data_IF_411670832508
#
_entry.id   IF_411670832508
#
_cell.length_a   1.000
_cell.length_b   1.000
_cell.length_c   1.000
_cell.angle_alpha   90.00
_cell.angle_beta   90.00
_cell.angle_gamma   90.00
#
_symmetry.space_group_name_H-M   'P 1'
#
loop_
_entity.id
_entity.type
_entity.pdbx_description
1 polymer ?
#
# COMPACT_ATOMS: atom_id res chain seq x y z
N UNK A 1 -23.24 0.27 5.82
CA UNK A 1 -22.13 -0.19 4.74
C UNK A 1 -21.62 -1.05 4.52
N UNK A 2 -20.53 -1.77 3.64
CA UNK A 2 -20.04 -3.23 3.85
C UNK A 2 -18.64 -2.70 3.29
N UNK A 3 -17.40 -3.53 3.92
CA UNK A 3 -16.41 -3.40 3.17
C UNK A 3 -16.28 -4.10 1.74
N UNK A 4 -15.56 -3.70 0.54
CA UNK A 4 -15.57 -4.31 -0.82
C UNK A 4 -14.81 -5.83 -0.12
N UNK A 5 -15.39 -6.91 -1.18
CA UNK A 5 -14.30 -7.84 -1.31
C UNK A 5 -13.96 -7.40 -2.73
N UNK A 6 -12.92 -8.76 -3.04
CA UNK A 6 -11.62 -8.17 -4.19
C UNK A 6 -12.43 -8.33 -5.31
N UNK A 7 -13.55 -8.87 -5.36
CA UNK A 7 -14.13 -8.79 -6.56
C UNK A 7 -15.10 -7.66 -6.80
N UNK A 8 -15.75 -6.96 -5.73
CA UNK A 8 -16.14 -5.58 -5.88
C UNK A 8 -15.03 -4.99 -6.29
N UNK A 9 -13.86 -4.85 -5.85
CA UNK A 9 -13.02 -4.28 -6.44
C UNK A 9 -12.35 -4.19 -7.98
N UNK A 10 -12.57 -5.39 -8.50
CA UNK A 10 -12.18 -5.44 -9.78
C UNK A 10 -13.52 -4.55 -10.78
N UNK A 11 -14.79 -4.28 -10.23
CA UNK A 11 -15.49 -3.36 -10.99
C UNK A 11 -14.42 -2.23 -11.30
N UNK A 12 -14.64 -2.08 -12.89
CA UNK A 12 -13.77 -0.96 -13.28
C UNK A 12 -14.54 0.57 -12.83
N UNK A 13 -16.11 0.77 -12.94
CA UNK A 13 -16.73 2.23 -12.33
C UNK A 13 -16.58 2.22 -10.79
N UNK A 14 -16.03 1.15 -9.71
CA UNK A 14 -15.69 1.60 -8.76
C UNK A 14 -14.64 1.54 -8.40
N UNK A 15 -14.28 1.02 -8.97
CA UNK A 15 -12.16 1.28 -9.06
C UNK A 15 -11.97 2.44 -9.18
N UNK A 16 -12.51 3.24 -10.31
CA UNK A 16 -12.35 4.54 -10.84
C UNK A 16 -13.32 5.40 -9.90
N UNK A 17 -14.27 5.66 -9.11
CA UNK A 17 -14.57 6.27 -8.04
C UNK A 17 -13.91 6.21 -7.08
N UNK A 18 -12.94 5.47 -6.52
CA UNK A 18 -12.29 5.14 -5.75
C UNK A 18 -10.65 6.12 -6.13
N UNK A 19 -10.28 6.14 -7.28
CA UNK A 19 -9.41 7.04 -7.74
C UNK A 19 -9.53 8.67 -7.71
N UNK A 20 -11.01 8.80 -8.46
CA UNK A 20 -11.27 10.01 -8.39
C UNK A 20 -11.35 10.77 -6.84
N UNK A 21 -11.56 9.93 -5.96
CA UNK A 21 -11.93 10.07 -4.50
C UNK A 21 -10.45 10.27 -3.37
N UNK A 22 -9.38 9.83 -3.87
CA UNK A 22 -7.68 9.44 -3.93
C UNK A 22 -7.35 11.15 -4.32
N UNK A 23 -7.42 10.93 -5.32
CA UNK A 23 -7.31 12.42 -6.44
C UNK A 23 -7.59 13.52 -5.63
N UNK A 24 -9.22 13.60 -5.42
CA UNK A 24 -9.35 14.44 -3.87
C UNK A 24 -9.14 14.68 -2.66
N UNK A 25 -8.93 13.82 -2.33
CA UNK A 25 -7.71 13.71 -0.60
C UNK A 25 -6.59 14.32 -0.96
N UNK A 26 -5.83 13.95 -2.08
CA UNK A 26 -4.54 14.49 -2.24
C UNK A 26 -4.67 15.87 -2.93
N UNK A 27 -5.79 16.28 -3.32
CA UNK A 27 -5.80 17.78 -3.22
C UNK A 27 -5.58 19.02 -2.15
N UNK A 28 -6.32 18.10 -1.56
CA UNK A 28 -6.64 19.29 0.01
C UNK A 28 -5.58 19.39 0.82
N UNK A 29 -5.57 20.52 1.44
CA UNK A 29 -4.74 21.79 1.96
C UNK A 29 -5.12 21.75 3.33
N UNK A 30 -4.71 20.73 3.88
CA UNK A 30 -4.84 20.62 5.84
C UNK A 30 -3.99 21.68 6.62
N UNK A 31 -5.01 22.16 7.63
CA UNK A 31 -3.79 22.49 8.67
C UNK A 31 -2.54 21.98 8.89
N UNK A 32 -1.68 21.47 8.54
CA UNK A 32 -1.24 20.69 9.56
C UNK A 32 0.59 20.42 8.83
N UNK A 33 1.56 19.61 9.19
CA UNK A 33 2.70 19.92 8.91
C UNK A 33 2.91 19.07 7.04
N UNK A 34 3.60 19.40 6.50
CA UNK A 34 3.75 19.37 5.32
C UNK A 34 5.11 18.42 4.84
N UNK A 35 5.71 18.14 6.11
CA UNK A 35 7.29 17.85 5.86
C UNK A 35 6.77 15.64 5.68
N UNK A 36 6.90 15.10 4.99
CA UNK A 36 6.46 13.85 4.69
C UNK A 36 7.82 12.30 5.69
N UNK A 37 7.00 13.17 7.39
CA UNK A 37 7.73 12.20 8.02
C UNK A 37 7.21 10.99 8.16
N UNK A 38 6.12 10.38 7.98
CA UNK A 38 5.38 9.33 7.66
C UNK A 38 6.39 7.65 8.02
N UNK A 39 7.17 7.84 6.82
CA UNK A 39 7.99 6.61 7.04
C UNK A 39 9.08 6.69 7.75
N UNK A 40 9.76 7.83 8.54
CA UNK A 40 10.41 8.03 9.38
C UNK A 40 10.26 7.06 10.97
N UNK A 41 8.67 7.61 11.12
CA UNK A 41 8.02 7.55 12.36
C UNK A 41 7.65 6.55 12.72
N UNK A 42 7.01 5.99 11.29
CA UNK A 42 6.38 4.13 11.42
C UNK A 42 7.59 3.36 10.92
N UNK A 43 8.52 3.63 10.52
CA UNK A 43 9.45 2.55 10.63
C UNK A 43 10.32 3.02 12.11
N UNK A 44 10.43 3.49 12.89
CA UNK A 44 10.85 3.52 13.75
C UNK A 44 10.17 2.83 15.19
N UNK A 45 9.43 2.80 14.69
CA UNK A 45 7.70 2.20 15.53
C UNK A 45 8.22 0.71 15.27
N UNK A 46 8.16 0.33 14.05
CA UNK A 46 8.07 -0.78 13.15
C UNK A 46 9.63 -1.81 13.84
N UNK A 47 10.89 -0.99 13.78
CA UNK A 47 12.04 -1.19 14.32
C UNK A 47 12.45 -1.87 15.86
N UNK A 48 11.55 -1.18 16.38
CA UNK A 48 11.53 -1.85 17.66
C UNK A 48 11.04 -2.89 18.30
N UNK A 49 9.88 -3.70 17.20
CA UNK A 49 9.42 -4.91 17.60
C UNK A 49 10.94 -5.91 17.28
N UNK A 50 10.81 -6.09 18.32
CA UNK A 50 11.80 -7.79 18.61
C UNK A 50 10.84 -8.96 18.85
N UNK A 51 11.23 -10.10 18.20
CA UNK A 51 10.29 -11.39 18.66
C UNK A 51 10.01 -11.59 19.78
N UNK A 52 8.79 -11.57 20.52
CA UNK A 52 8.81 -11.96 21.86
C UNK A 52 8.50 -13.28 22.42
N UNK A 53 8.38 -14.31 21.12
CA UNK A 53 8.16 -15.60 21.50
C UNK A 53 9.68 -16.73 21.06
N UNK A 54 9.83 -17.70 21.56
CA UNK A 54 10.70 -18.59 20.90
C UNK A 54 10.04 -19.15 19.36
N UNK A 55 11.04 -18.94 18.53
CA UNK A 55 10.76 -19.16 17.58
C UNK A 55 10.25 -20.90 17.20
N UNK A 56 10.69 -21.71 18.15
CA UNK A 56 10.55 -23.29 18.21
C UNK A 56 9.49 -23.55 18.89
N UNK A 57 9.02 -22.39 19.55
CA UNK A 57 7.34 -22.99 20.09
C UNK A 57 6.21 -22.82 19.55
N UNK A 58 6.56 -22.18 18.03
CA UNK A 58 5.62 -21.46 16.79
C UNK A 58 5.46 -22.90 16.54
N UNK A 59 3.86 -22.87 16.06
CA UNK A 59 3.38 -24.13 15.12
C UNK A 59 4.48 -24.42 13.54
N UNK A 60 4.97 -25.06 13.20
CA UNK A 60 5.90 -25.84 12.54
C UNK A 60 5.67 -24.96 11.13
N UNK A 61 4.10 -24.54 10.48
CA UNK A 61 3.78 -24.06 9.16
C UNK A 61 4.04 -23.36 9.56
N UNK A 62 4.61 -21.84 10.69
CA UNK A 62 4.44 -20.73 10.96
C UNK A 62 5.93 -20.07 10.82
N UNK A 63 6.53 -20.94 11.16
CA UNK A 63 8.18 -21.01 11.96
C UNK A 63 8.91 -20.24 10.61
N UNK A 64 8.90 -20.76 9.03
CA UNK A 64 10.26 -20.15 8.07
C UNK A 64 9.35 -19.14 8.09
N UNK A 65 7.81 -18.58 8.22
CA UNK A 65 7.39 -17.07 7.63
C UNK A 65 7.89 -16.19 8.58
N UNK A 66 7.70 -16.75 9.95
CA UNK A 66 8.46 -15.80 10.98
C UNK A 66 9.88 -15.65 10.96
N UNK A 67 10.43 -16.34 10.61
CA UNK A 67 11.77 -16.49 10.97
C UNK A 67 12.19 -15.48 9.45
N UNK A 68 11.66 -15.86 8.16
CA UNK A 68 11.79 -14.37 7.16
C UNK A 68 11.83 -13.11 7.71
N UNK A 69 10.71 -12.89 8.26
CA UNK A 69 9.94 -11.39 8.85
C UNK A 69 11.38 -11.08 9.58
N UNK A 70 11.83 -11.91 10.55
CA UNK A 70 12.49 -11.15 11.62
C UNK A 70 13.90 -11.12 10.91
N UNK A 71 14.46 -12.15 10.07
CA UNK A 71 15.59 -12.16 9.50
C UNK A 71 16.00 -10.89 8.23
N UNK A 72 14.87 -10.01 7.65
CA UNK A 72 14.69 -9.28 6.71
C UNK A 72 15.26 -7.77 7.37
N UNK A 73 16.40 -7.14 6.32
CA UNK A 73 16.85 -6.39 6.71
C UNK A 73 15.90 -5.03 6.32
N UNK A 74 15.20 -4.87 7.61
CA UNK A 74 14.08 -3.94 7.31
C UNK A 74 14.84 -2.61 7.42
N UNK A 75 15.86 -2.38 8.72
CA UNK A 75 16.37 -1.33 8.73
C UNK A 75 16.91 -0.33 7.63
N UNK A 76 17.86 -1.21 6.97
CA UNK A 76 18.35 -0.86 5.59
C UNK A 76 18.08 -0.85 4.60
N UNK A 77 16.90 -1.67 4.03
CA UNK A 77 15.77 -1.33 3.20
C UNK A 77 15.02 0.16 3.29
N UNK A 78 14.46 0.77 4.57
CA UNK A 78 13.86 1.84 4.54
C UNK A 78 15.20 3.01 4.64
N UNK A 79 16.49 2.90 4.81
CA UNK A 79 17.21 3.34 4.88
C UNK A 79 18.04 4.07 3.45
N UNK A 80 17.76 2.45 2.60
CA UNK A 80 18.08 2.81 1.53
C UNK A 80 16.71 3.16 0.70
N UNK A 81 15.24 2.67 1.17
CA UNK A 81 14.37 3.71 0.23
C UNK A 81 14.08 5.07 0.32
N UNK A 82 14.46 5.56 1.57
CA UNK A 82 14.55 7.05 2.17
C UNK A 82 15.54 8.11 1.38
N UNK A 83 17.04 6.71 1.04
CA UNK A 83 18.06 7.60 0.26
C UNK A 83 17.30 7.73 -1.21
N UNK A 84 16.96 7.14 -1.71
CA UNK A 84 16.66 6.86 -3.03
C UNK A 84 15.17 7.58 -4.28
N UNK A 85 14.43 7.79 -2.85
CA UNK A 85 12.83 8.40 -2.96
C UNK A 85 13.30 10.06 -3.48
N UNK A 86 14.32 10.72 -3.29
CA UNK A 86 14.01 12.11 -3.99
C UNK A 86 14.52 11.89 -5.71
N UNK A 87 14.81 10.89 -5.95
CA UNK A 87 15.22 10.38 -7.97
C UNK A 87 13.80 10.17 -8.26
N UNK A 88 13.17 9.79 -7.57
CA UNK A 88 11.27 9.46 -7.82
C UNK A 88 10.62 10.40 -8.44
N UNK A 89 10.78 11.70 -7.55
CA UNK A 89 10.11 13.03 -7.91
C UNK A 89 8.59 12.94 -7.80
N UNK A 90 8.43 12.07 -6.42
CA UNK A 90 6.91 11.96 -6.27
C UNK A 90 6.37 13.28 -5.69
N UNK A 91 4.92 13.78 -5.89
CA UNK A 91 4.52 14.93 -5.25
C UNK A 91 4.46 14.54 -3.85
N UNK A 92 4.71 15.41 -3.07
CA UNK A 92 3.44 15.66 -1.56
C UNK A 92 2.75 16.15 -1.59
N UNK A 93 1.72 15.55 -1.09
CA UNK A 93 -0.13 15.65 -0.63
C UNK A 93 -0.46 15.03 0.54
N UNK A 94 -1.29 16.13 0.73
CA UNK A 94 -2.24 14.98 1.68
C UNK A 94 -2.37 13.62 1.30
N UNK A 95 -2.36 12.50 2.01
CA UNK A 95 -2.07 11.16 1.90
C UNK A 95 -2.80 10.22 3.37
N UNK A 96 -3.58 9.30 2.94
CA UNK A 96 -3.94 8.44 3.69
C UNK A 96 -3.12 7.78 4.78
N UNK A 97 -1.79 7.16 3.73
CA UNK A 97 -1.11 6.11 4.48
C UNK A 97 -1.08 5.13 4.34
N UNK A 98 -2.84 4.32 4.02
CA UNK A 98 -3.31 3.37 4.79
C UNK A 98 -4.49 2.97 3.90
N UNK A 99 -4.40 3.28 2.84
CA UNK A 99 -5.63 2.77 2.17
C UNK A 99 -6.08 1.22 1.23
N UNK A 100 -5.98 0.86 1.98
CA UNK A 100 -6.49 -0.92 1.86
C UNK A 100 -8.08 -0.86 1.45
N UNK A 101 -8.66 -2.21 1.35
CA UNK A 101 -10.44 -2.51 1.58
C UNK A 101 -10.88 -2.33 2.64
N UNK A 102 -10.46 -2.43 4.09
CA UNK A 102 -10.89 -2.56 5.04
C UNK A 102 -11.40 -1.18 5.58
N UNK A 103 -10.63 -0.24 4.63
CA UNK A 103 -10.53 1.52 5.02
C UNK A 103 -11.28 1.98 3.93
N UNK A 104 -12.41 1.26 3.22
CA UNK A 104 -13.44 1.76 1.97
C UNK A 104 -14.56 1.17 2.44
N UNK A 105 -15.46 1.42 2.81
CA UNK A 105 -16.85 1.70 2.73
C UNK A 105 -17.94 1.83 1.60
N UNK A 106 -18.23 0.74 1.03
CA UNK A 106 -19.75 0.63 0.05
C UNK A 106 -20.60 0.76 0.86
N UNK A 107 -21.77 2.18 0.63
CA UNK A 107 -22.62 2.60 0.97
C UNK A 107 -23.56 1.79 -0.01
N UNK A 108 -25.23 1.20 0.53
CA UNK A 108 -25.86 0.70 0.15
C UNK A 108 -27.12 1.24 -0.77
N UNK A 109 -27.27 2.50 -0.25
CA UNK A 109 -27.63 3.38 -1.52
C UNK A 109 -26.83 4.80 -1.65
N UNK A 110 -26.59 5.05 -3.06
CA UNK A 110 -25.81 6.15 -3.22
C UNK A 110 -26.62 6.62 -4.61
N UNK A 111 -26.88 7.71 -5.09
CA UNK A 111 -27.01 8.82 -6.47
C UNK A 111 -26.35 8.46 -7.19
N UNK A 112 -25.11 8.41 -7.09
CA UNK A 112 -24.31 8.22 -8.14
C UNK A 112 -23.09 6.84 -7.68
N UNK A 113 -22.46 6.20 -8.97
CA UNK A 113 -20.89 5.01 -8.50
C UNK A 113 -20.05 6.71 -7.34
N UNK A 114 -20.32 7.28 -7.97
CA UNK A 114 -19.07 8.19 -7.15
C UNK A 114 -19.46 8.13 -5.90
N UNK A 115 -20.26 8.65 -5.44
CA UNK A 115 -20.92 8.16 -4.08
C UNK A 115 -20.28 7.25 -3.40
N UNK A 116 -20.68 5.88 -4.01
CA UNK A 116 -20.66 4.54 -3.58
C UNK A 116 -20.10 4.53 -2.48
N UNK A 117 -18.14 4.34 -2.89
CA UNK A 117 -17.15 4.15 -1.67
C UNK A 117 -16.87 5.27 -0.80
N UNK A 118 -16.80 5.23 -0.01
CA UNK A 118 -16.38 6.30 1.49
C UNK A 118 -15.19 5.86 2.20
N UNK A 119 -14.22 6.37 1.49
CA UNK A 119 -12.53 6.34 2.27
C UNK A 119 -13.13 6.95 3.76
N UNK A 120 -12.32 5.82 4.92
CA UNK A 120 -12.52 6.16 6.11
C UNK A 120 -10.93 5.95 6.72
N UNK A 121 -11.22 6.32 8.14
CA UNK A 121 -10.31 6.07 8.95
C UNK A 121 -8.59 6.48 8.77
N UNK A 122 -8.69 8.00 8.83
CA UNK A 122 -7.46 8.89 8.66
C UNK A 122 -6.53 8.84 9.54
N UNK A 123 -6.26 7.77 10.46
CA UNK A 123 -5.56 8.05 12.07
C UNK A 123 -3.78 7.85 11.39
N UNK A 124 -3.40 7.84 10.01
CA UNK A 124 -2.12 7.54 9.65
C UNK A 124 -2.25 8.54 8.71
N UNK A 125 -2.80 9.60 8.24
CA UNK A 125 -2.82 10.53 7.64
C UNK A 125 -1.84 11.50 7.69
N UNK A 126 -1.53 12.10 6.97
CA UNK A 126 -0.50 13.08 7.24
C UNK A 126 0.18 13.46 5.46
N UNK A 127 1.07 14.43 5.38
CA UNK A 127 1.48 14.99 4.37
C UNK A 127 2.62 13.62 3.51
N UNK A 128 2.64 12.97 2.63
CA UNK A 128 3.77 12.08 2.07
C UNK A 128 3.20 11.79 0.44
N UNK A 129 4.26 10.73 -0.27
CA UNK A 129 4.39 11.05 -1.29
C UNK A 129 3.35 10.44 -1.72
N UNK A 130 1.97 11.09 -2.67
CA UNK A 130 1.08 10.23 -3.52
C UNK A 130 1.43 8.73 -4.22
N UNK A 131 2.68 8.64 -4.51
CA UNK A 131 2.89 7.20 -5.06
C UNK A 131 2.72 6.18 -4.09
N UNK A 132 2.79 6.50 -2.81
CA UNK A 132 2.57 5.93 -1.42
C UNK A 132 1.25 5.23 -1.75
N UNK A 133 -0.17 5.81 -1.73
CA UNK A 133 -1.07 5.78 -1.28
C UNK A 133 -1.59 5.11 -2.65
N UNK A 134 -1.14 5.43 -3.89
CA UNK A 134 -1.61 4.84 -4.83
C UNK A 134 -1.14 3.26 -4.95
N UNK A 135 0.29 3.05 -4.59
CA UNK A 135 0.92 1.75 -4.77
C UNK A 135 0.26 1.01 -3.26
N UNK A 136 0.17 1.70 -2.52
CA UNK A 136 -1.22 0.87 -1.07
C UNK A 136 -2.55 0.35 -1.77
N UNK A 137 -3.34 1.06 -2.09
CA UNK A 137 -4.73 0.44 -3.01
C UNK A 137 -4.30 -0.57 -4.01
N UNK A 138 -3.34 -0.05 -4.98
CA UNK A 138 -3.07 -1.12 -6.44
C UNK A 138 -2.51 -2.43 -6.07
N UNK A 139 -1.55 -2.48 -4.91
CA UNK A 139 -1.63 -3.87 -4.38
C UNK A 139 -2.54 -4.75 -3.55
N UNK A 140 -2.98 -3.61 -2.24
CA UNK A 140 -3.91 -4.21 -0.95
C UNK A 140 -5.64 -4.34 -1.64
N UNK A 141 -5.64 -4.19 -3.09
CA UNK A 141 -6.95 -4.53 -3.45
C UNK A 141 -6.89 -5.75 -3.97
N UNK A 142 -6.00 -6.47 -3.84
CA UNK A 142 -5.54 -8.05 -3.96
C UNK A 142 -6.00 -8.69 -3.16
N UNK A 143 -5.84 -8.07 -2.00
CA UNK A 143 -6.00 -8.65 -0.59
C UNK A 143 -7.37 -9.03 -0.40
N UNK A 144 -7.50 -10.94 0.10
CA UNK A 144 -8.85 -10.60 1.00
C UNK A 144 -8.48 -11.10 2.88
N UNK A 145 -9.51 -11.07 3.33
CA UNK A 145 -10.00 -11.53 4.57
C UNK A 145 -10.26 -12.93 4.86
N UNK A 146 -9.70 -13.58 5.21
CA UNK A 146 -10.52 -15.39 4.86
C UNK A 146 -10.85 -15.34 6.80
N UNK A 147 -11.90 -15.74 7.25
CA UNK A 147 -12.30 -15.55 8.62
C UNK A 147 -13.22 -16.91 8.59
N UNK A 148 -12.42 -17.68 9.24
CA UNK A 148 -13.21 -19.45 9.49
C UNK A 148 -13.27 -19.58 10.85
N UNK A 149 -14.10 -19.08 11.31
CA UNK A 149 -13.71 -18.85 12.92
C UNK A 149 -13.09 -18.11 13.49
N UNK A 150 -12.56 -18.50 14.49
CA UNK A 150 -11.37 -17.81 14.72
C UNK A 150 -9.95 -17.56 14.12
N UNK A 151 -10.18 -18.31 13.02
CA UNK A 151 -8.98 -18.37 12.00
C UNK A 151 -9.01 -17.31 11.20
N UNK A 152 -8.02 -16.18 11.02
CA UNK A 152 -8.10 -14.98 10.46
C UNK A 152 -6.78 -15.22 9.38
N UNK A 153 -7.00 -15.67 7.79
CA UNK A 153 -5.84 -15.56 6.68
C UNK A 153 -5.95 -14.52 5.75
N UNK A 154 -5.41 -14.10 5.69
CA UNK A 154 -5.03 -12.95 4.47
C UNK A 154 -4.49 -13.66 3.29
N UNK A 155 -5.07 -13.62 1.93
CA UNK A 155 -4.96 -14.30 0.90
C UNK A 155 -5.03 -13.43 -0.06
N UNK A 156 -3.72 -13.22 -0.86
CA UNK A 156 -3.87 -12.77 -2.46
C UNK A 156 -4.50 -13.59 -3.59
N UNK A 157 -5.05 -12.44 -4.26
CA UNK A 157 -6.17 -13.50 -4.82
C UNK A 157 -5.60 -13.07 -6.25
N UNK A 158 -4.95 -13.87 -7.38
CA UNK A 158 -4.21 -13.55 -8.61
C UNK A 158 -5.65 -12.24 -9.32
N UNK A 159 -5.19 -11.73 -10.07
CA UNK A 159 -5.67 -10.82 -11.11
C UNK A 159 -4.91 -10.81 -12.12
N UNK A 160 -5.76 -11.52 -13.20
CA UNK A 160 -5.27 -11.73 -14.35
C UNK A 160 -5.19 -10.41 -15.35
N UNK A 161 -6.22 -9.01 -14.89
CA UNK A 161 -6.24 -7.87 -15.37
C UNK A 161 -5.38 -7.02 -14.97
N UNK A 162 -4.60 -7.16 -13.84
CA UNK A 162 -3.94 -6.32 -13.21
C UNK A 162 -3.33 -4.79 -14.07
N UNK A 163 -2.74 -5.61 -14.88
CA UNK A 163 -2.21 -4.38 -15.54
C UNK A 163 -2.99 -3.20 -16.12
N UNK A 164 -4.00 -4.07 -16.55
CA UNK A 164 -5.36 -3.32 -17.30
C UNK A 164 -5.78 -2.49 -16.57
N UNK A 165 -6.18 -2.37 -15.10
CA UNK A 165 -6.44 -2.21 -14.05
C UNK A 165 -6.50 -0.63 -13.43
N UNK A 166 -4.94 -1.14 -13.34
CA UNK A 166 -3.65 -0.54 -13.12
C UNK A 166 -3.87 0.61 -14.12
N UNK A 167 -3.69 0.90 -15.23
CA UNK A 167 -3.88 1.86 -16.24
C UNK A 167 -5.41 2.34 -16.22
N UNK A 168 -6.52 1.77 -15.99
CA UNK A 168 -7.41 2.36 -15.62
C UNK A 168 -8.06 3.37 -13.95
N UNK A 169 -7.16 2.66 -13.06
CA UNK A 169 -7.23 3.72 -12.05
C UNK A 169 -6.19 4.57 -12.12
N UNK A 170 -5.06 4.89 -13.05
CA UNK A 170 -4.07 5.51 -12.98
C UNK A 170 -4.41 6.95 -13.90
N UNK A 171 -5.31 6.60 -15.00
CA UNK A 171 -5.94 7.50 -15.68
C UNK A 171 -7.38 7.74 -15.22
N UNK A 172 -8.17 7.46 -14.22
CA UNK A 172 -9.08 8.27 -13.50
C UNK A 172 -8.64 9.18 -12.59
N UNK A 173 -7.35 8.44 -11.76
CA UNK A 173 -6.61 9.15 -11.26
C UNK A 173 -6.08 10.72 -11.35
N UNK A 174 -5.78 10.71 -12.68
CA UNK A 174 -5.09 11.75 -13.02
C UNK A 174 -5.90 12.53 -13.84
N UNK A 175 -7.18 11.97 -14.31
CA UNK A 175 -8.12 12.83 -15.05
C UNK A 175 -8.82 14.10 -14.23
N UNK A 176 -8.91 12.99 -12.57
CA UNK A 176 -9.14 14.15 -11.39
C UNK A 176 -8.65 15.21 -11.16
N UNK A 177 -7.21 14.34 -10.85
CA UNK A 177 -6.14 15.27 -10.11
C UNK A 177 -6.09 16.80 -11.55
N UNK A 178 -5.96 16.79 -12.82
CA UNK A 178 -5.77 17.71 -13.52
C UNK A 178 -7.05 18.66 -13.23
N UNK A 179 -8.32 18.33 -12.55
CA UNK A 179 -9.69 19.16 -12.28
C UNK A 179 -9.48 19.99 -10.77
N UNK A 180 -8.85 19.06 -10.05
CA UNK A 180 -9.17 19.44 -9.04
C UNK A 180 -7.89 19.87 -8.30
N UNK A 181 -6.56 19.67 -8.50
CA UNK A 181 -5.57 20.15 -8.35
C UNK A 181 -4.97 21.89 -8.59
N UNK A 182 -4.55 22.73 -7.89
CA UNK A 182 -4.31 23.75 -7.78
C UNK A 182 -2.96 23.89 -8.25
N UNK A 183 -2.54 23.16 -8.33
CA UNK A 183 -0.36 22.87 -8.89
C UNK A 183 -0.38 21.83 -10.08
N UNK A 184 -0.57 21.75 -11.06
CA UNK A 184 -0.39 21.09 -12.21
C UNK A 184 1.11 20.91 -12.83
N UNK A 185 1.53 20.19 -13.07
CA UNK A 185 2.93 20.11 -13.58
C UNK A 185 3.43 18.79 -14.33
N UNK A 186 3.36 19.36 -15.76
CA UNK A 186 3.26 18.43 -16.87
C UNK A 186 4.62 17.17 -16.64
N UNK A 187 5.15 17.09 -15.81
CA UNK A 187 6.42 16.76 -15.90
C UNK A 187 6.24 15.50 -15.19
N UNK A 188 5.52 15.70 -13.74
CA UNK A 188 5.12 14.82 -13.05
C UNK A 188 3.81 14.46 -13.35
N UNK A 189 2.74 15.44 -14.01
CA UNK A 189 1.25 15.00 -13.61
C UNK A 189 0.90 14.10 -15.18
N UNK A 190 1.17 13.31 -15.05
CA UNK A 190 1.25 12.32 -16.44
C UNK A 190 0.99 10.99 -16.16
N UNK A 191 0.86 10.13 -17.30
CA UNK A 191 0.29 8.77 -16.39
C UNK A 191 1.79 7.74 -16.42
N UNK A 192 3.16 8.28 -17.38
CA UNK A 192 4.56 7.54 -17.40
C UNK A 192 4.99 7.64 -15.37
N UNK A 193 4.61 8.78 -15.32
CA UNK A 193 5.36 9.32 -13.99
C UNK A 193 3.98 8.51 -13.01
N UNK A 194 2.88 9.12 -12.89
CA UNK A 194 2.35 7.89 -12.09
C UNK A 194 2.33 6.42 -12.18
N UNK A 195 2.98 6.26 -12.91
CA UNK A 195 3.07 4.40 -13.46
C UNK A 195 4.44 4.26 -12.56
N UNK A 196 5.64 5.28 -12.76
CA UNK A 196 6.67 4.92 -11.92
C UNK A 196 6.40 4.98 -10.52
N UNK A 197 5.88 6.07 -10.07
CA UNK A 197 5.76 6.22 -8.78
C UNK A 197 4.61 4.98 -8.40
N UNK A 198 3.44 4.14 -8.50
CA UNK A 198 3.06 3.13 -8.13
C UNK A 198 4.15 1.89 -8.20
N UNK A 199 4.63 1.62 -8.98
CA UNK A 199 5.79 0.34 -9.31
C UNK A 199 7.13 0.94 -8.33
N UNK A 200 7.48 2.10 -8.00
CA UNK A 200 8.50 2.13 -6.88
C UNK A 200 7.86 2.58 -6.02
N UNK A 201 6.95 2.47 -5.58
CA UNK A 201 6.22 2.78 -3.75
C UNK A 201 5.56 1.12 -3.45
N UNK A 202 5.20 0.43 -4.46
CA UNK A 202 4.82 -0.75 -4.27
C UNK A 202 6.45 -2.01 -3.55
N UNK A 203 7.58 -1.30 -3.74
CA UNK A 203 8.42 -1.54 -2.99
C UNK A 203 8.53 -1.02 -1.17
N UNK A 204 7.97 0.24 -1.54
CA UNK A 204 8.76 0.66 -0.41
C UNK A 204 7.22 0.13 0.89
N UNK A 205 5.30 -0.27 0.18
CA UNK A 205 4.34 -1.15 0.99
C UNK A 205 5.09 -2.48 0.88
N UNK A 206 6.15 -3.23 0.52
CA UNK A 206 6.33 -4.59 0.49
C UNK A 206 7.41 -4.11 2.17
N UNK A 207 8.18 -3.45 1.90
CA UNK A 207 8.77 -3.09 3.19
C UNK A 207 8.10 -2.99 4.85
N UNK A 208 7.20 -1.95 4.73
CA UNK A 208 6.13 -1.67 5.36
C UNK A 208 4.69 -3.01 6.20
N UNK A 209 4.69 -4.37 4.85
CA UNK A 209 4.04 -5.03 4.91
C UNK A 209 4.92 -5.44 5.93
N UNK A 210 6.09 -6.09 5.91
CA UNK A 210 7.16 -7.02 6.67
C UNK A 210 6.95 -6.28 8.00
N UNK A 211 7.37 -4.73 8.14
CA UNK A 211 7.55 -4.43 9.48
C UNK A 211 6.48 -4.42 10.12
N UNK A 212 5.22 -4.41 9.42
CA UNK A 212 3.73 -4.34 10.21
C UNK A 212 3.49 -6.06 10.80
N UNK A 213 3.90 -7.03 9.57
CA UNK A 213 3.70 -8.39 10.08
C UNK A 213 4.62 -8.58 11.81
N UNK A 214 5.73 -7.78 11.87
CA UNK A 214 6.26 -7.85 13.17
C UNK A 214 5.63 -7.82 14.43
N UNK A 215 4.31 -6.80 14.28
CA UNK A 215 3.32 -6.15 14.93
C UNK A 215 2.37 -7.51 15.22
N UNK A 216 2.23 -8.18 14.05
CA UNK A 216 1.06 -8.87 14.13
C UNK A 216 1.69 -10.68 14.83
N UNK A 217 2.86 -10.71 14.61
CA UNK A 217 3.65 -11.91 15.14
C UNK A 217 3.53 -11.93 17.02
N UNK A 218 3.44 -10.85 17.12
CA UNK A 218 3.83 -10.63 18.76
C UNK A 218 2.19 -10.31 19.47
N UNK A 219 1.71 -9.42 19.08
CA UNK A 219 0.35 -9.60 20.10
C UNK A 219 -0.79 -10.25 19.10
N UNK A 220 -1.21 -10.83 17.85
CA UNK A 220 -2.31 -11.51 17.01
C UNK A 220 -1.86 -13.15 17.66
N UNK A 221 -3.04 -14.32 17.59
CA UNK A 221 -2.81 -15.63 18.02
C UNK A 221 -2.08 -16.51 16.55
N UNK A 222 -1.42 -17.36 16.54
CA UNK A 222 -0.68 -17.85 15.84
C UNK A 222 -1.93 -18.32 14.75
N UNK A 223 -3.23 -18.64 15.20
CA UNK A 223 -4.01 -18.86 14.35
C UNK A 223 -4.65 -17.77 13.25
N UNK A 224 -4.34 -16.22 13.71
CA UNK A 224 -4.57 -15.14 13.05
C UNK A 224 -3.22 -14.73 12.19
N UNK A 225 -1.91 -15.34 12.36
CA UNK A 225 -0.74 -15.02 11.14
C UNK A 225 -0.95 -15.60 10.44
N UNK A 226 -0.57 -14.82 9.35
CA UNK A 226 -0.36 -14.82 7.83
C UNK A 226 -0.29 -16.33 7.21
N UNK A 227 -1.49 -16.68 6.68
CA UNK A 227 -1.22 -17.87 5.65
C UNK A 227 -0.22 -17.30 4.41
N UNK A 228 0.57 -18.59 4.19
CA UNK A 228 1.82 -18.82 3.25
C UNK A 228 1.92 -17.94 1.94
N UNK A 229 0.80 -16.64 1.71
CA UNK A 229 0.31 -15.71 0.32
C UNK A 229 0.47 -14.67 0.88
N UNK A 230 1.38 -14.32 1.76
CA UNK A 230 1.35 -12.77 2.32
C UNK A 230 2.83 -12.28 1.34
N UNK A 231 2.35 -11.11 0.75
CA UNK A 231 3.71 -10.73 -0.10
C UNK A 231 4.84 -11.50 -0.40
N UNK A 232 5.41 -12.28 -0.82
CA UNK A 232 6.45 -13.27 -1.17
C UNK A 232 7.98 -12.57 -0.51
N UNK A 233 8.16 -12.34 0.37
CA UNK A 233 9.10 -11.92 1.13
C UNK A 233 10.45 -12.32 0.38
N UNK A 234 10.58 -13.76 -0.17
CA UNK A 234 11.39 -14.18 -0.79
C UNK A 234 11.35 -13.30 -2.27
N UNK A 235 10.69 -12.90 -2.68
CA UNK A 235 10.55 -11.70 -4.00
C UNK A 235 10.84 -10.57 -3.71
N UNK A 236 10.74 -9.79 -2.83
CA UNK A 236 11.52 -8.74 -2.93
C UNK A 236 12.13 -8.16 -3.52
N UNK A 237 13.71 -8.87 -3.20
CA UNK A 237 14.75 -8.63 -3.60
C UNK A 237 14.71 -8.70 -5.70
N UNK A 238 14.29 -9.71 -5.45
CA UNK A 238 14.25 -9.73 -7.12
C UNK A 238 12.87 -8.74 -7.89
N UNK A 239 12.10 -8.59 -7.13
CA UNK A 239 11.19 -7.17 -7.65
C UNK A 239 11.76 -5.54 -7.58
N UNK A 240 13.05 -5.77 -6.49
CA UNK A 240 13.77 -4.73 -6.44
C UNK A 240 14.58 -4.40 -7.41
N UNK A 241 15.42 -5.57 -7.82
CA UNK A 241 15.95 -5.41 -8.60
C UNK A 241 15.53 -5.09 -10.14
N UNK A 242 14.24 -5.70 -10.39
CA UNK A 242 13.29 -5.50 -11.54
C UNK A 242 13.12 -3.80 -12.07
N UNK A 243 12.54 -3.32 -10.78
CA UNK A 243 12.23 -1.95 -10.47
C UNK A 243 13.06 -1.26 -10.99
N UNK A 244 14.82 -1.36 -9.93
CA UNK A 244 15.62 -0.36 -10.65
C UNK A 244 15.99 -0.80 -12.21
N UNK A 245 16.45 -1.59 -12.41
CA UNK A 245 16.45 -2.22 -13.76
C UNK A 245 15.80 -1.26 -14.49
N UNK A 246 14.36 -1.26 -14.27
CA UNK A 246 13.29 -0.71 -15.41
C UNK A 246 13.24 1.11 -15.66
N UNK A 247 13.86 1.64 -14.25
CA UNK A 247 14.14 3.25 -14.16
C UNK A 247 15.46 3.44 -14.17
N UNK A 248 16.37 2.49 -14.69
CA UNK A 248 17.92 3.18 -14.67
C UNK A 248 18.39 3.56 -12.86
N UNK A 249 17.68 3.00 -11.84
CA UNK A 249 18.40 3.06 -10.93
C UNK A 249 18.81 2.25 -10.04
N UNK A 250 19.67 1.24 -10.95
CA UNK A 250 20.55 0.05 -10.54
C UNK A 250 21.73 0.79 -10.01
N UNK A 251 22.53 1.20 -9.14
CA UNK A 251 23.76 1.66 -8.48
C UNK A 251 25.05 0.92 -9.67
N UNK A 252 25.76 1.67 -10.46
CA UNK A 252 26.39 1.03 -11.42
C UNK A 252 28.30 0.75 -10.77
#
# INVERSE_FOLDING_TARGET
STTPTVQDLRDPELNGAIARKLAKIHSMKMPISKVPLFLEFYAEILLSIDLAKNIDDLNPKNQEFVKRVFEFPFKEEVEWFTSIIPKIQSRVVFSHNDLYSNNILLKKRFDSIYERPLIIDYEMSGYFYRGYDIACYLKMKNFDIDRNGDQVKIIYIENEREEEDKKHFLTEYLQEWLKVSSQIDANLDNIEQLEKEAVFFSLLKDIMFIGEARLFINFFDESKLFSTNTPHIPDYFNNKRKVLQRYGLLET
#
